data_IF_815683942211
#
_entry.id   IF_815683942211
#
_cell.length_a   1.000
_cell.length_b   1.000
_cell.length_c   1.000
_cell.angle_alpha   90.00
_cell.angle_beta   90.00
_cell.angle_gamma   90.00
#
_symmetry.space_group_name_H-M   'P 1'
#
loop_
_entity.id
_entity.type
_entity.pdbx_description
1 polymer ?
#
# COMPACT_ATOMS: atom_id res chain seq x y z
N UNK A 1 -4.46 10.43 -22.68
CA UNK A 1 -5.26 9.94 -21.20
C UNK A 1 -5.59 8.54 -21.09
N UNK A 2 -5.24 7.90 -19.84
CA UNK A 2 -5.70 6.14 -19.64
C UNK A 2 -6.94 6.25 -18.28
N UNK A 3 -7.77 5.85 -18.53
CA UNK A 3 -8.80 5.29 -17.74
C UNK A 3 -8.87 3.68 -17.64
N UNK A 4 -8.41 3.39 -16.60
CA UNK A 4 -8.46 1.78 -16.29
C UNK A 4 -9.57 1.92 -14.42
N UNK A 5 -9.83 0.51 -14.47
CA UNK A 5 -10.80 -0.40 -13.84
C UNK A 5 -9.91 -1.03 -12.82
N UNK A 6 -9.81 -0.63 -11.58
CA UNK A 6 -9.10 -1.54 -10.91
C UNK A 6 -9.25 -3.13 -11.08
N UNK A 7 -10.26 -3.68 -11.50
CA UNK A 7 -10.76 -5.33 -11.24
C UNK A 7 -9.68 -5.72 -13.10
N UNK A 8 -9.54 -4.96 -13.62
CA UNK A 8 -8.90 -5.14 -15.14
C UNK A 8 -7.33 -5.02 -14.82
N UNK A 9 -7.02 -4.16 -13.50
CA UNK A 9 -5.51 -4.64 -13.05
C UNK A 9 -5.05 -6.05 -12.66
N UNK A 10 -4.39 -6.58 -13.07
CA UNK A 10 -3.49 -7.86 -12.57
C UNK A 10 -3.24 -7.65 -11.14
N UNK A 11 -3.21 -8.13 -10.36
CA UNK A 11 -3.30 -8.71 -8.94
C UNK A 11 -2.10 -9.61 -8.75
N UNK A 12 -1.10 -9.60 -8.48
CA UNK A 12 -0.12 -10.02 -8.01
C UNK A 12 0.24 -10.16 -6.45
N UNK A 13 0.49 -11.24 -5.84
CA UNK A 13 1.33 -11.36 -4.50
C UNK A 13 2.07 -10.56 -4.15
N UNK A 14 2.51 -10.20 -3.17
CA UNK A 14 3.96 -9.57 -2.62
C UNK A 14 4.72 -10.67 -2.31
N UNK A 15 5.84 -10.91 -2.96
CA UNK A 15 6.90 -12.02 -2.50
C UNK A 15 7.86 -11.63 -1.18
N UNK A 16 7.68 -10.45 -0.97
CA UNK A 16 9.16 -9.85 0.21
C UNK A 16 8.82 -10.75 1.25
N UNK A 17 10.17 -10.69 1.59
CA UNK A 17 10.04 -11.49 3.02
C UNK A 17 9.36 -10.29 4.22
N UNK A 18 8.80 -11.06 5.01
CA UNK A 18 7.79 -10.27 6.09
C UNK A 18 6.63 -9.81 5.69
N UNK A 19 6.34 -10.10 4.06
CA UNK A 19 4.70 -9.76 3.50
C UNK A 19 3.67 -11.09 3.82
N UNK A 20 2.79 -10.75 4.65
CA UNK A 20 1.90 -12.38 4.41
C UNK A 20 0.49 -11.58 3.81
N UNK A 21 0.02 -12.43 3.00
CA UNK A 21 -1.99 -12.02 2.54
C UNK A 21 -1.74 -10.96 1.89
N UNK A 22 -0.66 -10.37 1.16
CA UNK A 22 -0.28 -9.29 0.24
C UNK A 22 -0.48 -9.15 -0.99
N UNK A 23 -1.57 -8.38 -1.36
CA UNK A 23 -1.33 -8.08 -3.26
C UNK A 23 -1.05 -6.62 -3.65
N UNK A 24 -0.52 -6.79 -4.59
CA UNK A 24 -0.10 -5.49 -5.35
C UNK A 24 -1.18 -5.61 -6.94
N UNK A 25 -1.33 -3.91 -7.39
CA UNK A 25 -2.14 -3.43 -8.51
C UNK A 25 -0.93 -2.32 -8.81
N UNK A 26 -0.98 -2.23 -10.06
CA UNK A 26 -0.44 -0.84 -10.53
C UNK A 26 -1.41 -0.41 -11.83
N UNK A 27 -1.98 0.20 -11.41
CA UNK A 27 -3.32 0.80 -12.27
C UNK A 27 -2.71 2.00 -13.10
N UNK A 28 -1.56 2.95 -12.78
CA UNK A 28 -0.81 3.84 -13.14
C UNK A 28 -0.04 3.78 -13.31
N UNK A 29 1.18 3.85 -13.83
CA UNK A 29 2.67 3.78 -13.69
C UNK A 29 3.51 4.47 -14.95
N UNK A 30 4.62 4.05 -14.65
CA UNK A 30 5.53 4.58 -15.51
C UNK A 30 5.27 4.01 -16.97
N UNK A 31 5.04 2.76 -17.20
CA UNK A 31 4.31 2.03 -18.34
C UNK A 31 3.40 2.61 -19.44
N UNK A 32 2.79 3.72 -18.36
CA UNK A 32 1.86 4.68 -18.96
C UNK A 32 1.88 5.64 -19.33
N UNK A 33 3.20 6.35 -18.97
CA UNK A 33 3.69 7.46 -19.51
C UNK A 33 3.38 8.33 -18.30
N UNK A 34 3.05 8.28 -17.12
CA UNK A 34 3.37 8.72 -15.91
C UNK A 34 4.93 9.61 -15.83
N UNK A 35 4.87 10.89 -15.36
CA UNK A 35 5.49 11.48 -15.74
C UNK A 35 6.79 11.60 -14.35
N UNK A 36 6.07 11.67 -13.20
CA UNK A 36 6.73 11.77 -12.19
C UNK A 36 6.52 10.46 -10.81
N UNK A 37 4.94 10.14 -10.76
CA UNK A 37 4.22 9.00 -10.04
C UNK A 37 3.61 8.28 -10.27
N UNK A 38 3.31 7.13 -9.66
CA UNK A 38 2.64 6.30 -10.14
C UNK A 38 1.50 5.91 -8.72
N UNK A 39 0.46 5.04 -9.16
CA UNK A 39 -0.40 5.06 -7.72
C UNK A 39 0.01 3.10 -8.20
N UNK A 40 -0.45 2.79 -7.38
CA UNK A 40 -0.25 1.35 -6.64
C UNK A 40 -1.47 1.35 -6.03
N UNK A 41 -1.97 -0.13 -5.94
CA UNK A 41 -3.37 -0.42 -5.16
C UNK A 41 -2.88 -1.43 -4.05
N UNK A 42 -2.78 -1.40 -2.98
CA UNK A 42 -2.40 -2.93 -1.96
C UNK A 42 -3.74 -3.13 -1.13
N UNK A 43 -3.50 -4.94 -1.54
CA UNK A 43 -4.98 -5.10 -0.64
C UNK A 43 -4.29 -6.07 0.07
N UNK A 44 -4.24 -6.22 1.74
CA UNK A 44 -4.09 -7.26 2.53
C UNK A 44 -5.04 -7.73 2.94
N UNK A 45 -5.16 -9.21 2.82
CA UNK A 45 -6.05 -10.30 3.44
C UNK A 45 -6.28 -10.10 4.85
N UNK A 46 -7.80 -10.86 5.18
CA UNK A 46 -7.51 -10.68 6.86
C UNK A 46 -6.27 -11.27 7.54
N UNK A 47 -6.08 -10.60 8.69
CA UNK A 47 -4.46 -11.08 9.20
C UNK A 47 -3.49 -10.72 8.24
N UNK A 48 -3.45 -10.15 7.23
CA UNK A 48 -2.56 -9.73 6.32
C UNK A 48 -1.41 -8.75 6.70
N UNK A 49 -0.14 -8.63 6.42
CA UNK A 49 0.49 -7.27 6.44
C UNK A 49 1.25 -7.23 5.55
N UNK A 50 2.10 -6.49 5.50
CA UNK A 50 3.12 -5.72 4.53
C UNK A 50 4.68 -5.89 5.18
N UNK A 51 5.42 -6.17 4.76
CA UNK A 51 6.76 -6.17 5.67
C UNK A 51 7.08 -4.62 6.93
N UNK A 52 7.97 -5.22 7.87
CA UNK A 52 8.22 -4.15 8.39
C UNK A 52 9.79 -3.41 8.03
N UNK A 53 9.10 -2.34 7.04
CA UNK A 53 10.71 -1.84 6.53
C UNK A 53 10.79 -0.59 6.91
N UNK A 54 11.85 0.40 6.05
CA UNK A 54 12.66 1.35 5.53
C UNK A 54 12.50 1.20 4.25
N UNK A 55 12.48 2.47 2.97
CA UNK A 55 13.12 2.60 2.12
C UNK A 55 13.50 4.06 1.61
N UNK A 56 14.37 4.52 1.01
CA UNK A 56 14.75 5.78 0.62
C UNK A 56 13.62 7.10 0.00
N UNK A 57 12.62 6.36 -0.07
CA UNK A 57 11.53 7.01 -0.77
C UNK A 57 10.63 7.36 0.20
N UNK A 58 9.62 8.08 -0.71
CA UNK A 58 7.98 8.38 0.17
C UNK A 58 7.33 7.94 -0.57
N UNK A 59 6.35 7.47 0.20
CA UNK A 59 5.12 7.09 -0.13
C UNK A 59 3.71 8.11 0.51
N UNK A 60 2.61 8.46 -0.31
CA UNK A 60 1.37 8.28 0.13
C UNK A 60 -0.05 7.29 -0.11
N UNK A 61 -0.36 7.00 1.06
CA UNK A 61 -1.56 6.31 1.13
C UNK A 61 -3.11 6.97 1.35
N UNK A 62 -3.93 6.32 0.72
CA UNK A 62 -5.16 6.68 0.96
C UNK A 62 -5.91 5.47 1.17
N UNK A 63 -6.56 5.44 2.33
CA UNK A 63 -7.18 3.79 2.80
C UNK A 63 -8.63 4.01 2.43
N UNK A 64 -9.27 2.66 1.00
CA UNK A 64 -10.45 2.74 0.33
C UNK A 64 -11.43 1.93 0.85
N UNK A 65 -11.14 0.88 1.65
CA UNK A 65 -11.58 -0.10 2.34
C UNK A 65 -11.10 -0.45 3.30
N UNK A 66 -12.51 -0.74 4.30
CA UNK A 66 -11.78 -1.75 5.66
C UNK A 66 -10.67 -0.70 6.51
N UNK A 67 -10.09 -1.50 7.50
CA UNK A 67 -9.35 -0.89 8.65
C UNK A 67 -8.28 -1.35 9.43
N UNK A 68 -7.35 -1.22 9.43
CA UNK A 68 -6.21 -1.51 9.61
C UNK A 68 -4.83 -1.03 10.83
N UNK A 69 -4.24 -1.08 10.96
CA UNK A 69 -3.03 -0.55 11.89
C UNK A 69 -1.60 -0.34 10.86
N UNK A 70 -0.96 1.39 11.60
CA UNK A 70 -0.03 1.72 10.92
C UNK A 70 1.16 1.63 11.88
N UNK A 71 2.29 1.01 12.00
CA UNK A 71 3.04 0.72 13.08
C UNK A 71 4.59 1.68 12.71
N UNK A 72 4.88 2.53 13.01
CA UNK A 72 6.10 3.54 12.97
C UNK A 72 7.13 2.56 13.44
N UNK A 73 8.39 3.78 13.34
CA UNK A 73 9.81 3.26 13.93
C UNK A 73 10.23 2.37 15.03
N UNK A 74 9.25 3.50 16.14
CA UNK A 74 9.23 3.01 17.63
C UNK A 74 7.92 2.12 18.18
N UNK A 75 7.98 0.99 16.87
CA UNK A 75 6.41 0.34 17.41
C UNK A 75 5.27 0.76 18.00
N UNK A 76 5.02 1.93 17.78
CA UNK A 76 3.80 2.34 18.04
C UNK A 76 2.79 2.34 17.08
N UNK A 77 1.55 1.74 17.63
CA UNK A 77 0.19 1.30 16.69
C UNK A 77 -0.66 2.37 16.53
N UNK A 78 -1.43 2.54 15.38
CA UNK A 78 -1.97 3.17 15.07
C UNK A 78 -3.20 3.40 13.65
N UNK A 79 -4.34 3.23 14.70
CA UNK A 79 -5.79 2.72 13.74
C UNK A 79 -5.74 3.48 12.58
N UNK A 80 -6.18 2.47 11.40
CA UNK A 80 -6.25 3.65 10.30
C UNK A 80 -7.66 3.01 9.68
N UNK A 81 -8.23 3.45 8.64
CA UNK A 81 -9.31 3.24 8.65
C UNK A 81 -9.70 3.75 6.87
N UNK A 82 -10.93 3.48 6.25
CA UNK A 82 -11.31 3.86 4.98
C UNK A 82 -11.21 5.23 4.81
N UNK A 83 -11.15 6.39 4.29
CA UNK A 83 -11.37 7.78 4.30
C UNK A 83 -9.81 8.20 5.42
N UNK A 84 -8.68 7.51 5.47
CA UNK A 84 -7.81 8.08 6.26
C UNK A 84 -6.72 8.43 5.23
N UNK A 85 -5.80 8.93 5.16
CA UNK A 85 -4.18 9.50 4.34
C UNK A 85 -3.42 9.14 5.42
N UNK A 86 -2.22 8.72 4.74
CA UNK A 86 -1.08 8.69 5.70
C UNK A 86 -0.15 8.93 5.04
N UNK A 87 0.72 9.45 5.18
CA UNK A 87 2.50 9.81 4.71
C UNK A 87 3.53 8.94 5.40
N UNK A 88 4.65 8.43 4.39
CA UNK A 88 5.28 7.93 5.12
C UNK A 88 6.50 8.46 4.18
N UNK A 89 7.54 8.99 4.97
CA UNK A 89 8.98 10.16 4.63
C UNK A 89 9.93 8.87 4.67
N UNK A 90 10.54 9.42 3.48
CA UNK A 90 12.33 8.73 3.32
C UNK A 90 12.66 7.94 4.36
N UNK A 91 13.42 7.18 4.73
CA UNK A 91 13.45 6.04 5.79
C UNK A 91 12.99 5.62 7.00
N UNK A 92 11.54 6.10 7.05
CA UNK A 92 10.68 5.83 8.31
C UNK A 92 9.94 4.55 8.09
N UNK A 93 10.90 3.53 9.58
CA UNK A 93 10.14 2.73 9.51
C UNK A 93 9.23 2.33 9.16
N UNK A 94 8.29 1.10 8.46
CA UNK A 94 6.70 1.16 8.88
C UNK A 94 6.48 -0.38 8.45
N UNK A 95 5.06 -0.31 8.80
CA UNK A 95 4.46 -1.05 8.74
C UNK A 95 2.67 -1.24 8.41
N UNK A 96 2.15 -1.93 7.62
CA UNK A 96 0.64 -1.97 7.68
C UNK A 96 0.16 -3.30 7.75
N UNK A 97 -1.10 -3.33 8.76
CA UNK A 97 -1.54 -4.49 9.19
C UNK A 97 -2.91 -4.35 8.76
N UNK A 98 -3.18 -5.57 8.16
CA UNK A 98 -5.10 -5.76 8.40
C UNK A 98 -5.23 -6.67 9.84
N UNK A 99 -6.30 -5.69 11.07
CA UNK A 99 -6.54 -6.20 12.21
C UNK A 99 -7.61 -6.99 12.11
N UNK A 100 -8.65 -7.24 11.03
CA UNK A 100 -9.75 -7.68 10.98
C UNK A 100 -9.59 -9.14 10.71
N UNK A 101 -10.50 -9.82 10.97
CA UNK A 101 -10.51 -11.47 10.83
C UNK A 101 -11.30 -11.70 9.13
N UNK A 102 -12.15 -11.17 9.17
CA UNK A 102 -12.89 -11.27 8.13
C UNK A 102 -13.13 -10.11 6.90
N UNK A 103 -12.64 -9.18 7.31
CA UNK A 103 -12.37 -8.31 6.07
C UNK A 103 -11.17 -7.81 5.07
N UNK A 104 -11.11 -7.84 4.22
CA UNK A 104 -9.48 -7.32 3.43
C UNK A 104 -9.54 -5.94 3.91
N UNK A 105 -7.96 -5.35 4.05
CA UNK A 105 -8.14 -3.57 3.62
C UNK A 105 -7.33 -3.12 2.48
N UNK A 106 -7.50 -2.52 1.86
CA UNK A 106 -7.09 -1.50 0.47
C UNK A 106 -6.72 -0.20 1.12
N UNK A 107 -5.74 0.06 0.17
CA UNK A 107 -5.25 1.27 -0.20
C UNK A 107 -4.73 1.56 -1.02
N UNK A 108 -4.55 2.75 -1.54
CA UNK A 108 -4.01 3.42 -2.72
C UNK A 108 -2.39 3.88 -1.91
N UNK A 109 -1.46 4.02 -3.19
CA UNK A 109 0.08 4.40 -2.71
C UNK A 109 0.29 4.88 -4.02
N UNK A 110 0.49 6.15 -3.35
CA UNK A 110 1.24 6.79 -4.80
C UNK A 110 3.05 7.08 -3.80
N UNK A 111 3.42 6.67 -5.37
CA UNK A 111 4.81 6.79 -5.27
C UNK A 111 5.50 6.96 -6.32
N UNK A 112 6.65 7.81 -6.28
CA UNK A 112 7.43 8.27 -7.29
C UNK A 112 8.30 6.99 -8.69
N UNK A 113 7.33 7.31 -9.51
CA UNK A 113 7.50 6.30 -10.15
C UNK A 113 8.83 5.71 -10.61
N UNK A 114 10.24 5.62 -10.00
CA UNK A 114 11.31 4.78 -10.40
C UNK A 114 11.48 3.59 -8.86
N UNK A 115 10.08 3.63 -8.09
CA UNK A 115 10.39 2.84 -7.33
C UNK A 115 8.57 2.05 -6.99
N UNK A 116 8.31 2.05 -7.92
CA UNK A 116 6.65 1.61 -8.17
C UNK A 116 6.99 -0.28 -8.16
#
# INVERSE_FOLDING_TARGET
>A
MKIIAIDQVEKMKVQMEGANGAWKQLPLGARDGAPVYSFRVFTLDPGGNTPYHSHPYEHMNFVIEGQGILVNEAGEEQAIKAGDFALVNPGEKHQYRNSSTVNVFRMICGVPKDFE
#
